data_IF_530905535184
#
_entry.id   IF_530905535184
#
_cell.length_a   1.000
_cell.length_b   1.000
_cell.length_c   1.000
_cell.angle_alpha   90.00
_cell.angle_beta   90.00
_cell.angle_gamma   90.00
#
_symmetry.space_group_name_H-M   'P 1'
#
loop_
_entity.id
_entity.type
_entity.pdbx_description
1 polymer ?
#
# COMPACT_ATOMS: atom_id res chain seq x y z
N UNK A 1 47.41 49.11 49.77
CA UNK A 1 47.20 47.39 50.49
C UNK A 1 46.03 47.20 50.86
N UNK A 2 45.06 46.45 50.12
CA UNK A 2 45.26 45.38 48.52
C UNK A 2 44.02 45.22 47.75
N UNK A 3 43.81 45.90 46.70
CA UNK A 3 42.56 45.58 46.15
C UNK A 3 42.66 43.73 45.54
N UNK A 4 41.75 43.09 45.78
CA UNK A 4 41.40 41.88 45.53
C UNK A 4 40.31 41.95 44.16
N UNK A 5 41.34 41.48 43.07
CA UNK A 5 40.27 41.62 41.52
C UNK A 5 39.71 39.88 41.51
N UNK A 6 38.96 39.57 42.16
CA UNK A 6 38.09 38.77 41.59
C UNK A 6 37.88 38.54 39.84
N UNK A 7 39.07 37.84 39.13
CA UNK A 7 38.58 36.86 37.60
C UNK A 7 37.43 36.02 37.59
N UNK A 8 36.64 36.31 36.95
CA UNK A 8 35.06 35.29 36.55
C UNK A 8 36.06 34.44 35.53
N UNK A 9 36.06 33.30 34.93
CA UNK A 9 35.89 32.26 33.66
C UNK A 9 35.14 32.06 33.24
N UNK A 10 35.36 33.06 31.63
CA UNK A 10 34.55 32.97 30.82
C UNK A 10 34.05 31.31 30.75
N UNK A 11 33.39 30.80 31.00
CA UNK A 11 32.69 29.47 30.54
C UNK A 11 32.78 29.50 29.32
N UNK A 12 33.54 28.88 28.18
CA UNK A 12 33.66 28.85 26.58
C UNK A 12 32.20 27.79 26.07
N UNK A 13 31.05 28.41 25.66
CA UNK A 13 30.17 28.22 25.59
C UNK A 13 30.47 26.69 24.57
N UNK A 14 29.26 25.93 25.04
CA UNK A 14 29.86 24.57 23.81
C UNK A 14 28.85 24.60 22.72
N UNK A 15 29.44 24.23 22.17
CA UNK A 15 28.99 24.78 20.20
C UNK A 15 27.69 23.82 20.13
N UNK A 16 26.47 24.71 20.06
CA UNK A 16 25.13 24.94 19.47
C UNK A 16 25.45 22.83 18.96
N UNK A 17 24.51 21.92 19.87
CA UNK A 17 24.35 20.81 18.92
C UNK A 17 23.72 21.11 17.89
N UNK A 18 24.33 20.61 16.72
CA UNK A 18 23.16 20.25 15.18
C UNK A 18 22.00 19.46 15.70
N UNK A 19 21.13 20.12 15.69
CA UNK A 19 19.62 19.26 16.00
C UNK A 19 20.10 18.52 14.61
N UNK A 20 19.92 17.11 14.42
CA UNK A 20 19.65 16.14 13.50
C UNK A 20 18.42 16.37 12.78
N UNK A 21 18.30 16.75 12.15
CA UNK A 21 16.91 17.77 11.34
C UNK A 21 16.74 15.90 10.87
N UNK A 22 15.46 15.40 11.40
CA UNK A 22 14.58 14.39 10.63
C UNK A 22 15.18 14.06 9.59
N UNK A 23 15.98 13.66 8.77
CA UNK A 23 16.22 12.91 7.53
C UNK A 23 14.75 12.49 6.84
N UNK A 24 13.94 13.21 6.38
CA UNK A 24 12.50 13.32 5.62
C UNK A 24 13.20 13.14 4.13
N UNK A 25 13.30 11.64 4.37
CA UNK A 25 13.47 10.41 3.09
C UNK A 25 12.31 10.79 1.91
N UNK A 26 12.18 11.32 1.07
CA UNK A 26 11.10 10.99 -0.10
C UNK A 26 10.27 9.69 0.26
N UNK A 27 9.16 9.61 0.27
CA UNK A 27 8.25 8.39 0.63
C UNK A 27 8.84 7.48 -0.95
N UNK A 28 9.68 6.79 -0.03
CA UNK A 28 10.14 5.39 -1.23
C UNK A 28 8.55 5.05 -1.97
N UNK A 29 8.86 5.00 -3.05
CA UNK A 29 7.56 5.38 -4.50
C UNK A 29 7.75 3.31 -4.30
N UNK A 30 6.85 2.82 -2.98
CA UNK A 30 6.41 1.27 -3.54
C UNK A 30 5.74 0.67 -4.64
N UNK A 31 7.21 0.18 -5.56
CA UNK A 31 6.46 -0.17 -6.76
C UNK A 31 5.65 -1.96 -6.40
N UNK A 32 4.50 -1.44 -6.88
CA UNK A 32 3.73 -2.67 -7.04
C UNK A 32 3.98 -4.15 -7.57
N UNK A 33 4.07 -4.72 -7.18
CA UNK A 33 4.80 -6.13 -7.52
C UNK A 33 3.66 -7.43 -7.68
N UNK A 34 3.37 -7.76 -8.60
CA UNK A 34 1.85 -8.98 -8.93
C UNK A 34 2.74 -10.02 -9.23
N UNK A 35 2.46 -11.13 -8.79
CA UNK A 35 2.89 -12.63 -9.41
C UNK A 35 1.88 -13.36 -10.59
N UNK A 36 0.69 -12.80 -9.62
CA UNK A 36 -0.65 -13.94 -10.22
C UNK A 36 -0.97 -14.04 -11.46
N UNK A 37 -0.50 -12.90 -12.49
CA UNK A 37 -0.57 -12.50 -13.59
C UNK A 37 0.85 -13.13 -14.51
N UNK A 38 1.78 -13.46 -14.30
CA UNK A 38 2.69 -14.38 -15.38
C UNK A 38 2.93 -15.61 -14.23
N UNK A 39 3.04 -15.97 -13.27
CA UNK A 39 3.54 -16.52 -11.94
C UNK A 39 5.00 -16.28 -11.73
N UNK A 40 5.49 -14.82 -12.33
CA UNK A 40 6.84 -14.47 -11.62
C UNK A 40 6.30 -13.20 -11.44
N UNK A 41 7.46 -12.35 -10.34
CA UNK A 41 7.35 -11.17 -10.09
C UNK A 41 7.82 -10.60 -11.08
N UNK A 42 6.65 -9.24 -11.32
CA UNK A 42 6.24 -8.20 -12.30
C UNK A 42 5.88 -6.95 -11.85
N UNK A 43 6.50 -6.12 -11.88
CA UNK A 43 6.09 -5.05 -11.50
C UNK A 43 4.29 -4.00 -12.88
N UNK A 44 3.56 -3.80 -11.65
CA UNK A 44 2.14 -3.69 -12.67
C UNK A 44 1.94 -3.08 -13.74
N UNK A 45 3.24 -2.19 -14.22
CA UNK A 45 3.33 -1.21 -15.62
C UNK A 45 3.69 -2.31 -16.51
N UNK A 46 4.77 -3.49 -16.54
CA UNK A 46 5.31 -4.13 -17.15
C UNK A 46 4.39 -5.33 -17.45
N UNK A 47 3.19 -5.18 -17.22
CA UNK A 47 1.83 -6.80 -17.22
C UNK A 47 1.33 -6.45 -18.62
N UNK A 48 1.38 -7.85 -19.18
CA UNK A 48 0.87 -7.80 -20.57
C UNK A 48 -0.75 -7.53 -20.80
N UNK A 49 -1.39 -8.79 -19.33
CA UNK A 49 -3.03 -8.63 -19.11
C UNK A 49 -3.29 -8.04 -18.47
N UNK A 50 -4.60 -7.24 -18.58
CA UNK A 50 -5.54 -6.31 -17.60
C UNK A 50 -5.24 -6.72 -16.29
N UNK A 51 -4.52 -6.42 -15.22
CA UNK A 51 -4.45 -6.98 -13.99
C UNK A 51 -4.69 -5.56 -12.97
N UNK A 52 -6.21 -6.04 -11.53
CA UNK A 52 -6.19 -5.22 -10.89
C UNK A 52 -6.06 -5.73 -9.36
N UNK A 53 -5.33 -5.10 -9.15
CA UNK A 53 -4.68 -5.18 -7.50
C UNK A 53 -6.07 -4.16 -6.26
N UNK A 54 -6.59 -5.26 -5.43
CA UNK A 54 -6.95 -4.22 -3.95
C UNK A 54 -6.20 -4.38 -3.31
N UNK A 55 -5.77 -3.24 -2.82
CA UNK A 55 -5.17 -3.03 -1.06
C UNK A 55 -5.77 -3.44 -0.42
N UNK A 56 -5.61 -3.58 1.09
CA UNK A 56 -6.39 -3.36 2.06
C UNK A 56 -6.60 -2.08 2.40
N UNK A 57 -6.19 -1.25 1.84
CA UNK A 57 -7.22 0.20 2.07
C UNK A 57 -8.52 0.59 1.43
N UNK A 58 -8.03 -0.11 0.06
CA UNK A 58 -9.51 -0.63 -0.63
C UNK A 58 -10.32 -1.14 -0.05
N UNK A 59 -10.20 -2.61 0.39
CA UNK A 59 -10.86 -3.28 0.72
C UNK A 59 -11.68 -3.03 2.26
N UNK A 60 -10.85 -1.69 2.78
CA UNK A 60 -11.33 -1.25 4.06
C UNK A 60 -12.49 -0.16 3.46
N UNK A 61 -12.15 0.71 2.85
CA UNK A 61 -12.80 1.82 1.91
C UNK A 61 -14.37 0.44 1.71
N UNK A 62 -13.87 -0.42 1.22
CA UNK A 62 -15.32 -0.48 0.55
C UNK A 62 -16.31 -1.25 1.71
N UNK A 63 -15.78 -1.03 2.65
CA UNK A 63 -16.55 -1.58 3.85
C UNK A 63 -17.41 -2.83 3.69
N UNK A 64 -17.13 -3.60 2.95
CA UNK A 64 -17.63 -5.06 2.16
C UNK A 64 -17.38 -6.23 3.28
N UNK A 65 -18.52 -6.79 3.67
CA UNK A 65 -18.33 -8.23 4.56
C UNK A 65 -17.44 -9.54 4.11
N UNK A 66 -17.67 -9.30 2.78
CA UNK A 66 -17.15 -10.78 1.43
C UNK A 66 -16.32 -9.94 0.67
N UNK A 67 -15.25 -10.85 0.46
CA UNK A 67 -14.68 -10.74 -1.31
C UNK A 67 -16.04 -10.61 -2.16
N UNK A 68 -17.38 -11.42 -2.24
CA UNK A 68 -18.29 -10.86 -3.20
C UNK A 68 -18.58 -9.64 -3.29
N UNK A 69 -18.73 -8.64 -2.61
CA UNK A 69 -19.19 -7.38 -2.43
C UNK A 69 -18.15 -6.20 -3.25
N UNK A 70 -16.50 -7.03 -2.43
CA UNK A 70 -15.46 -6.30 -3.40
C UNK A 70 -15.24 -6.21 -5.18
N UNK A 71 -15.83 -7.76 -5.01
CA UNK A 71 -15.71 -7.84 -6.62
C UNK A 71 -16.52 -7.27 -7.51
N UNK A 72 -18.03 -7.24 -7.04
CA UNK A 72 -19.44 -6.62 -7.97
C UNK A 72 -19.38 -5.41 -8.14
N UNK A 73 -18.33 -4.31 -7.14
CA UNK A 73 -17.90 -3.12 -7.23
C UNK A 73 -16.93 -3.09 -8.93
N UNK A 74 -15.93 -4.04 -9.19
CA UNK A 74 -15.13 -4.15 -9.93
C UNK A 74 -15.92 -4.41 -11.59
N UNK A 75 -15.42 -3.35 -12.32
CA UNK A 75 -16.08 -3.47 -13.77
C UNK A 75 -15.49 -4.81 -14.49
N UNK A 76 -16.76 -5.21 -15.40
CA UNK A 76 -16.70 -6.52 -16.26
C UNK A 76 -16.85 -7.80 -15.64
N UNK A 77 -16.70 -7.83 -14.18
CA UNK A 77 -17.00 -9.27 -13.28
C UNK A 77 -18.67 -9.18 -13.04
N UNK A 78 -19.23 -10.15 -13.26
CA UNK A 78 -20.64 -10.28 -12.59
C UNK A 78 -20.29 -12.20 -11.47
N UNK A 79 -20.75 -11.49 -10.08
CA UNK A 79 -21.73 -12.39 -9.10
C UNK A 79 -22.38 -13.77 -9.37
N UNK A 80 -22.25 -14.87 -9.28
CA UNK A 80 -22.99 -15.42 -9.05
C UNK A 80 -23.34 -15.92 -7.81
N UNK A 81 -24.63 -15.63 -7.49
CA UNK A 81 -24.45 -16.02 -5.79
C UNK A 81 -25.56 -17.46 -6.31
N UNK A 82 -24.64 -18.52 -5.86
CA UNK A 82 -25.74 -20.04 -5.81
C UNK A 82 -26.02 -19.71 -4.55
N UNK A 83 -27.55 -19.90 -4.71
CA UNK A 83 -28.73 -19.98 -3.99
C UNK A 83 -29.05 -21.76 -3.52
N UNK A 84 -27.57 -22.04 -2.92
CA UNK A 84 -28.05 -23.72 -2.41
C UNK A 84 -26.70 -23.93 -1.43
N UNK A 85 -26.78 -23.45 -0.25
CA UNK A 85 -25.89 -23.64 1.13
C UNK A 85 -24.33 -23.97 1.20
N UNK A 86 -23.63 -23.82 -0.38
CA UNK A 86 -22.18 -23.98 -0.11
C UNK A 86 -21.54 -22.34 -0.08
N UNK A 87 -21.26 -21.99 1.05
CA UNK A 87 -20.67 -20.78 1.37
C UNK A 87 -19.83 -20.22 0.45
N UNK A 88 -19.94 -20.87 -0.64
CA UNK A 88 -18.81 -20.45 -1.83
C UNK A 88 -19.17 -18.89 -2.58
N UNK A 89 -18.49 -18.12 -2.68
CA UNK A 89 -19.20 -17.13 -3.65
C UNK A 89 -18.36 -17.63 -5.55
N UNK A 90 -19.04 -17.68 -6.43
CA UNK A 90 -18.87 -17.72 -7.64
C UNK A 90 -18.20 -16.50 -8.22
N UNK A 91 -17.35 -16.18 -8.51
CA UNK A 91 -16.84 -15.14 -9.87
C UNK A 91 -16.86 -15.45 -11.11
N UNK A 92 -17.83 -14.61 -12.04
CA UNK A 92 -17.47 -14.93 -13.20
C UNK A 92 -16.91 -13.54 -14.01
N UNK A 93 -16.14 -13.57 -15.18
CA UNK A 93 -15.93 -12.97 -15.98
C UNK A 93 -16.69 -12.66 -17.12
N UNK A 94 -16.67 -11.74 -17.77
CA UNK A 94 -17.38 -11.42 -18.93
C UNK A 94 -17.24 -12.15 -19.92
N UNK A 95 -16.23 -12.64 -20.30
CA UNK A 95 -15.61 -13.09 -21.43
C UNK A 95 -16.11 -14.38 -21.75
N UNK A 96 -16.27 -15.05 -20.75
CA UNK A 96 -16.45 -17.03 -21.12
C UNK A 96 -17.92 -16.94 -21.57
N UNK A 97 -18.35 -17.15 -22.57
CA UNK A 97 -19.10 -17.95 -23.25
C UNK A 97 -18.25 -18.88 -23.99
N UNK A 98 -18.55 -20.62 -23.17
CA UNK A 98 -17.87 -21.81 -23.89
C UNK A 98 -18.73 -21.63 -25.11
N UNK A 99 -19.12 -21.08 -26.47
CA UNK A 99 -19.41 -21.43 -27.49
C UNK A 99 -18.92 -21.76 -28.88
N UNK A 100 -18.43 -22.84 -29.35
CA UNK A 100 -18.52 -22.60 -30.72
C UNK A 100 -16.33 -22.43 -30.89
N UNK A 101 -15.81 -23.66 -31.42
CA UNK A 101 -14.83 -23.80 -32.16
C UNK A 101 -14.84 -23.03 -33.51
#
# INVERSE_FOLDING_TARGET
MLLTATFATPVHGAPPRRERRPDVRPPKETKTVVVTSARTEQAIGDVAVSTRVVDRAAIEASGAESLAGILEEQPGLQILRSFAGAGGSGSRCRASTPSTC
#
